data_IF_919076861070
#
_entry.id   IF_919076861070
#
_cell.length_a   1.000
_cell.length_b   1.000
_cell.length_c   1.000
_cell.angle_alpha   90.00
_cell.angle_beta   90.00
_cell.angle_gamma   90.00
#
_symmetry.space_group_name_H-M   'P 1'
#
loop_
_entity.id
_entity.type
_entity.pdbx_description
1 polymer ?
#
# COMPACT_ATOMS: atom_id res chain seq x y z
N UNK A 1 16.38 19.98 -5.32
CA UNK A 1 16.53 19.97 -3.94
C UNK A 1 17.64 18.82 -3.62
N UNK A 2 18.80 19.12 -2.47
CA UNK A 2 19.16 17.71 -1.97
C UNK A 2 18.45 17.09 -1.57
N UNK A 3 18.18 15.89 -1.15
CA UNK A 3 17.26 14.60 0.03
C UNK A 3 18.05 15.15 1.25
N UNK A 4 16.79 15.93 1.93
CA UNK A 4 17.48 16.24 3.60
C UNK A 4 16.49 15.45 4.22
N UNK A 5 17.30 14.26 4.97
CA UNK A 5 17.02 13.21 5.65
C UNK A 5 16.81 13.65 7.27
N UNK A 6 16.08 13.32 8.46
CA UNK A 6 16.15 13.65 9.63
C UNK A 6 16.77 12.79 10.50
N UNK A 7 17.53 13.01 11.20
CA UNK A 7 18.29 11.75 12.14
C UNK A 7 17.56 10.04 12.45
N UNK A 8 16.05 10.02 12.68
CA UNK A 8 15.25 9.17 12.82
C UNK A 8 15.33 8.17 11.82
N UNK A 9 15.46 9.06 10.27
CA UNK A 9 15.04 8.11 8.96
C UNK A 9 16.72 7.80 9.04
N UNK A 10 17.81 8.59 9.28
CA UNK A 10 19.10 8.00 9.08
C UNK A 10 19.44 6.98 9.98
N UNK A 11 18.96 6.78 10.99
CA UNK A 11 19.13 5.43 11.92
C UNK A 11 18.67 4.66 11.58
N UNK A 12 17.10 4.45 11.09
CA UNK A 12 16.81 3.35 10.08
C UNK A 12 16.83 2.97 9.17
N UNK A 13 17.94 3.79 8.19
CA UNK A 13 18.81 3.32 6.70
C UNK A 13 19.79 2.60 7.31
N UNK A 14 20.43 2.94 8.93
CA UNK A 14 21.53 2.04 9.02
C UNK A 14 21.22 1.04 9.75
N UNK A 15 19.96 0.79 10.44
CA UNK A 15 19.35 -0.78 10.58
C UNK A 15 19.06 -1.79 9.10
N UNK A 16 18.57 -0.64 8.37
CA UNK A 16 18.43 -1.61 7.03
C UNK A 16 19.58 -2.47 6.51
N UNK A 17 20.85 -1.41 6.80
CA UNK A 17 22.42 -1.67 6.29
C UNK A 17 22.63 -3.24 7.18
N UNK A 18 22.66 -2.68 8.20
CA UNK A 18 23.07 -3.86 9.44
C UNK A 18 21.96 -4.75 9.23
N UNK A 19 20.95 -5.17 8.67
CA UNK A 19 19.89 -6.30 8.97
C UNK A 19 19.85 -6.80 7.56
N UNK A 20 20.56 -6.06 6.68
CA UNK A 20 20.10 -6.60 5.08
C UNK A 20 22.12 -7.01 4.39
N UNK A 21 23.01 -6.36 5.59
CA UNK A 21 24.58 -6.21 4.53
C UNK A 21 24.84 -5.64 3.24
N UNK A 22 24.13 -4.70 2.85
CA UNK A 22 23.83 -3.97 1.73
C UNK A 22 23.58 -2.76 1.83
N UNK A 23 24.18 -1.63 1.09
CA UNK A 23 23.88 -0.33 1.65
C UNK A 23 22.74 -0.02 0.96
N UNK A 24 22.32 1.22 1.16
CA UNK A 24 21.09 2.24 0.36
C UNK A 24 21.63 3.01 -0.42
N UNK A 25 20.93 3.22 -1.55
CA UNK A 25 21.29 4.18 -2.84
C UNK A 25 20.00 4.47 -3.24
N UNK A 26 20.01 5.82 -2.84
CA UNK A 26 19.14 7.11 -3.67
C UNK A 26 19.14 7.41 -4.97
N UNK A 27 18.40 7.57 -5.57
CA UNK A 27 18.12 7.48 -6.93
C UNK A 27 17.27 8.59 -7.34
N UNK A 28 17.28 9.97 -7.94
CA UNK A 28 15.89 10.85 -8.66
C UNK A 28 15.42 10.11 -9.68
N UNK A 29 13.88 9.83 -9.71
CA UNK A 29 12.85 9.48 -11.03
C UNK A 29 11.54 10.62 -10.80
N UNK A 30 11.52 11.14 -11.13
CA UNK A 30 9.99 12.18 -11.59
C UNK A 30 8.88 11.42 -11.94
N UNK A 31 8.89 10.00 -12.92
CA UNK A 31 8.25 9.40 -13.65
C UNK A 31 7.35 8.75 -12.10
N UNK A 32 7.89 8.37 -11.43
CA UNK A 32 7.00 7.80 -10.01
C UNK A 32 5.41 8.35 -9.74
N UNK A 33 5.02 7.13 -9.65
CA UNK A 33 3.33 7.33 -9.39
C UNK A 33 2.99 7.71 -7.95
N UNK A 34 4.36 7.64 -7.03
CA UNK A 34 4.49 7.70 -5.72
C UNK A 34 5.73 8.81 -5.34
N UNK A 35 5.70 9.60 -4.55
CA UNK A 35 6.78 9.88 -4.00
C UNK A 35 7.92 9.63 -3.60
N UNK A 36 8.12 8.44 -3.31
CA UNK A 36 9.27 7.26 -3.21
C UNK A 36 8.55 6.11 -3.58
N UNK A 37 9.63 4.92 -3.84
CA UNK A 37 9.22 3.61 -4.04
C UNK A 37 10.99 3.05 -3.42
N UNK A 38 10.79 1.81 -3.39
CA UNK A 38 11.99 0.76 -3.22
C UNK A 38 11.97 0.09 -4.10
N UNK A 39 13.17 -0.49 -4.68
CA UNK A 39 13.81 -1.52 -5.26
C UNK A 39 14.17 -2.02 -4.28
N UNK A 40 13.85 -3.66 -3.69
CA UNK A 40 14.83 -4.23 -2.79
C UNK A 40 16.00 -5.58 -3.27
N UNK A 41 17.07 -5.22 -2.75
CA UNK A 41 17.95 -5.85 -3.47
C UNK A 41 17.95 -7.40 -3.52
N UNK A 42 17.72 -8.17 -4.63
CA UNK A 42 17.96 -9.83 -4.76
C UNK A 42 19.37 -10.11 -4.42
N UNK A 43 19.85 -11.52 -4.28
CA UNK A 43 21.23 -11.97 -3.91
C UNK A 43 22.40 -11.35 -4.97
N UNK A 44 21.83 -11.29 -6.40
CA UNK A 44 23.14 -10.86 -7.05
C UNK A 44 23.02 -9.12 -7.37
N UNK A 45 22.01 -8.54 -6.66
CA UNK A 45 22.38 -7.40 -6.38
C UNK A 45 22.93 -6.69 -5.49
N UNK A 46 23.98 -5.76 -5.44
CA UNK A 46 24.79 -5.20 -4.27
C UNK A 46 24.04 -4.01 -3.76
N UNK A 47 23.11 -3.44 -3.59
CA UNK A 47 22.74 -2.35 -3.29
C UNK A 47 21.03 -1.94 -3.49
N UNK A 48 20.47 -1.95 -2.07
CA UNK A 48 19.01 -1.50 -2.21
C UNK A 48 18.51 0.24 -2.99
N UNK A 49 17.35 0.10 -3.63
CA UNK A 49 17.38 1.34 -4.57
C UNK A 49 16.02 1.81 -3.82
N UNK A 50 16.47 3.10 -3.31
CA UNK A 50 15.25 3.98 -2.86
C UNK A 50 15.07 5.22 -3.92
N UNK A 51 14.00 4.74 -4.66
CA UNK A 51 13.96 6.08 -5.69
C UNK A 51 12.91 6.85 -4.83
N UNK A 52 13.01 8.69 -5.63
CA UNK A 52 12.33 9.79 -5.35
C UNK A 52 12.39 10.44 -6.22
N UNK A 53 11.21 11.45 -6.09
CA UNK A 53 10.65 12.30 -7.07
C UNK A 53 11.75 13.77 -6.47
N UNK A 54 12.25 14.36 -7.86
CA UNK A 54 13.00 15.57 -7.29
C UNK A 54 12.33 16.74 -6.40
N UNK A 55 11.16 16.98 -6.94
CA UNK A 55 10.03 17.71 -6.25
C UNK A 55 9.68 17.03 -5.07
N UNK A 56 9.28 17.11 -4.09
CA UNK A 56 9.25 16.40 -2.95
C UNK A 56 9.44 18.19 -1.84
N UNK A 57 8.47 17.13 -0.83
CA UNK A 57 8.59 18.25 0.60
C UNK A 57 9.06 16.95 1.98
N UNK A 58 8.78 17.71 2.90
CA UNK A 58 9.33 17.13 4.14
C UNK A 58 8.43 15.73 4.28
N UNK A 59 7.29 15.18 3.70
CA UNK A 59 6.81 14.28 4.10
C UNK A 59 7.95 12.81 3.38
N UNK A 60 8.97 13.26 2.39
CA UNK A 60 10.15 12.38 2.12
C UNK A 60 10.66 11.42 3.22
N UNK A 61 10.51 11.88 4.41
CA UNK A 61 11.23 11.50 5.48
C UNK A 61 10.28 10.36 5.83
N UNK A 62 9.34 10.36 6.37
CA UNK A 62 8.17 8.97 6.37
C UNK A 62 8.11 8.12 5.35
N UNK A 63 8.21 8.69 3.87
CA UNK A 63 7.87 7.74 2.85
C UNK A 63 9.13 7.10 2.89
N UNK A 64 10.05 7.54 2.92
CA UNK A 64 11.58 6.60 3.07
C UNK A 64 11.71 5.35 4.57
N UNK A 65 11.15 6.20 5.47
CA UNK A 65 11.52 5.14 6.48
C UNK A 65 10.06 3.91 6.69
N UNK A 66 8.63 4.18 5.78
CA UNK A 66 7.91 3.24 5.49
C UNK A 66 8.46 2.28 4.19
N UNK A 67 9.51 2.52 3.41
CA UNK A 67 9.66 1.93 2.91
C UNK A 67 11.01 1.09 3.14
N UNK A 68 11.58 1.85 4.33
CA UNK A 68 12.45 0.76 5.24
C UNK A 68 12.19 0.06 6.13
N UNK A 69 10.99 -0.10 6.37
CA UNK A 69 10.00 -0.61 7.03
C UNK A 69 9.41 -2.25 6.04
N UNK A 70 9.22 -2.12 4.76
CA UNK A 70 9.23 -3.22 3.99
C UNK A 70 10.29 -3.90 3.97
N UNK A 71 11.54 -3.34 3.74
CA UNK A 71 12.87 -4.36 3.83
C UNK A 71 13.04 -4.85 5.22
N UNK A 72 12.96 -4.35 6.21
CA UNK A 72 13.05 -4.89 7.92
C UNK A 72 12.09 -5.80 7.79
N UNK A 73 11.08 -5.95 7.55
CA UNK A 73 9.74 -7.00 7.38
C UNK A 73 10.16 -8.33 7.05
N UNK A 74 10.93 -8.09 5.41
CA UNK A 74 11.24 -9.29 4.30
C UNK A 74 12.27 -9.67 4.94
N UNK A 75 13.58 -8.98 5.95
CA UNK A 75 14.47 -9.51 5.66
C UNK A 75 14.55 -9.99 7.15
N UNK A 76 13.70 -9.74 8.20
CA UNK A 76 12.95 -10.58 9.34
C UNK A 76 12.84 -11.95 9.24
N UNK A 77 12.77 -12.88 7.95
CA UNK A 77 12.81 -13.93 7.93
C UNK A 77 14.15 -14.89 7.05
N UNK A 78 14.32 -16.14 7.00
CA UNK A 78 15.51 -16.51 5.80
C UNK A 78 15.14 -16.39 4.51
N UNK A 79 15.44 -16.20 3.54
CA UNK A 79 15.91 -16.08 2.01
C UNK A 79 14.66 -16.96 1.56
N UNK A 80 14.31 -17.99 1.81
CA UNK A 80 13.20 -19.27 1.54
C UNK A 80 12.25 -18.74 1.98
N UNK A 81 11.60 -17.77 2.76
CA UNK A 81 10.26 -17.79 3.38
C UNK A 81 10.38 -16.35 2.63
N UNK A 82 10.99 -15.36 1.80
CA UNK A 82 10.20 -14.76 1.23
C UNK A 82 10.17 -14.36 -0.20
N UNK A 83 8.58 -13.98 0.17
CA UNK A 83 7.98 -13.54 -0.71
C UNK A 83 7.43 -12.57 -1.56
N UNK A 84 7.40 -13.30 -2.86
CA UNK A 84 7.06 -11.99 -3.43
C UNK A 84 5.52 -12.02 -4.70
N UNK A 85 4.59 -10.89 -5.08
CA UNK A 85 3.82 -10.94 -5.80
C UNK A 85 4.19 -11.54 -7.10
N UNK A 86 3.47 -12.54 -7.44
CA UNK A 86 3.31 -13.48 -8.74
C UNK A 86 2.17 -12.99 -9.88
N UNK A 87 2.81 -12.67 -10.82
CA UNK A 87 1.41 -12.91 -11.88
C UNK A 87 0.39 -13.77 -11.71
N UNK A 88 -0.57 -13.17 -11.86
CA UNK A 88 -1.67 -14.49 -11.85
C UNK A 88 -1.77 -15.35 -12.89
N UNK A 89 -1.90 -16.90 -12.87
CA UNK A 89 -1.73 -17.83 -13.68
C UNK A 89 -2.51 -18.34 -14.39
N UNK A 90 -3.64 -17.52 -14.60
CA UNK A 90 -4.97 -17.83 -15.34
C UNK A 90 -5.26 -16.07 -15.15
N UNK A 91 -5.45 -15.08 -16.19
CA UNK A 91 -5.61 -14.07 -16.14
C UNK A 91 -6.77 -13.95 -16.82
N UNK A 92 -7.71 -15.18 -17.58
CA UNK A 92 -8.78 -15.32 -18.28
C UNK A 92 -9.81 -15.65 -16.97
N UNK A 93 -9.52 -15.85 -16.18
CA UNK A 93 -10.58 -16.58 -15.25
C UNK A 93 -10.35 -15.07 -14.50
N UNK A 94 -9.71 -14.68 -13.88
CA UNK A 94 -9.71 -13.32 -13.38
C UNK A 94 -10.65 -12.04 -14.42
N UNK A 95 -10.63 -12.36 -16.14
CA UNK A 95 -11.77 -11.81 -17.14
C UNK A 95 -12.99 -12.40 -16.76
N UNK A 96 -13.17 -13.10 -16.89
CA UNK A 96 -14.39 -13.81 -16.89
C UNK A 96 -15.35 -13.35 -15.35
N UNK A 97 -14.71 -13.39 -14.04
CA UNK A 97 -15.50 -12.99 -12.89
C UNK A 97 -16.23 -11.60 -13.54
N UNK A 98 -15.29 -10.58 -14.28
CA UNK A 98 -15.95 -9.45 -14.31
C UNK A 98 -16.65 -8.90 -15.79
N UNK A 99 -16.62 -10.02 -16.26
CA UNK A 99 -17.16 -10.14 -17.90
C UNK A 99 -18.42 -9.79 -17.88
N UNK A 100 -19.64 -9.34 -16.83
CA UNK A 100 -20.65 -8.69 -17.12
C UNK A 100 -20.45 -7.45 -16.87
N UNK A 101 -19.38 -6.74 -16.58
CA UNK A 101 -18.93 -5.56 -15.31
C UNK A 101 -18.70 -4.91 -16.95
N UNK A 102 -17.81 -5.46 -17.38
CA UNK A 102 -17.02 -5.33 -18.96
C UNK A 102 -17.99 -4.60 -19.91
N UNK A 103 -18.84 -5.90 -20.08
CA UNK A 103 -20.33 -5.94 -20.88
C UNK A 103 -21.08 -4.27 -20.71
N UNK A 104 -21.14 -3.83 -19.13
CA UNK A 104 -21.55 -2.89 -19.49
C UNK A 104 -20.99 -1.88 -19.47
N UNK A 105 -19.65 -1.60 -18.89
CA UNK A 105 -18.86 -0.67 -19.19
C UNK A 105 -18.59 -0.09 -20.33
N UNK A 106 -18.30 -1.06 -21.36
CA UNK A 106 -18.29 -1.03 -22.73
C UNK A 106 -19.16 -0.13 -23.83
N UNK A 107 -20.38 0.23 -22.75
CA UNK A 107 -21.55 0.94 -23.33
C UNK A 107 -21.31 2.10 -23.09
N UNK A 108 -20.43 2.37 -22.32
CA UNK A 108 -19.90 4.24 -21.21
C UNK A 108 -18.72 4.40 -21.72
N UNK A 109 -17.54 3.50 -22.16
CA UNK A 109 -16.20 4.11 -22.56
C UNK A 109 -15.74 3.71 -23.88
N UNK A 110 -15.30 3.80 -24.40
CA UNK A 110 -14.51 3.22 -25.58
C UNK A 110 -13.58 2.12 -25.43
N UNK A 111 -13.68 1.39 -26.27
CA UNK A 111 -13.05 0.04 -25.92
C UNK A 111 -11.40 -0.26 -25.99
N UNK A 112 -11.15 0.64 -26.75
CA UNK A 112 -9.67 1.07 -26.12
C UNK A 112 -8.81 1.68 -25.00
N UNK A 113 -9.80 2.48 -24.34
CA UNK A 113 -9.85 2.88 -23.12
C UNK A 113 -9.99 1.74 -22.37
N UNK A 114 -11.43 0.91 -22.26
CA UNK A 114 -11.51 0.06 -21.40
C UNK A 114 -10.61 -1.24 -21.33
N UNK A 115 -9.28 -1.18 -22.40
CA UNK A 115 -8.41 -2.04 -22.63
C UNK A 115 -7.37 -1.71 -21.81
N UNK A 116 -6.86 -0.34 -21.66
CA UNK A 116 -6.15 -0.05 -20.43
C UNK A 116 -6.40 -0.31 -19.32
N UNK A 117 -7.57 0.00 -18.90
CA UNK A 117 -7.85 0.45 -17.52
C UNK A 117 -8.26 -0.89 -16.61
N UNK A 118 -8.40 -2.10 -17.71
CA UNK A 118 -8.81 -3.06 -16.78
C UNK A 118 -7.45 -3.65 -16.19
N UNK A 119 -6.26 -3.41 -16.78
CA UNK A 119 -5.37 -3.73 -16.17
C UNK A 119 -4.89 -3.03 -15.42
N UNK A 120 -5.46 -1.84 -14.78
CA UNK A 120 -4.90 -0.70 -14.19
C UNK A 120 -5.60 -1.33 -12.91
N UNK A 121 -7.17 -1.70 -13.25
CA UNK A 121 -8.00 -1.89 -12.01
C UNK A 121 -7.38 -3.40 -11.06
N UNK A 122 -7.04 -4.30 -12.07
CA UNK A 122 -6.69 -5.69 -11.32
C UNK A 122 -5.29 -5.21 -10.65
N UNK A 123 -4.32 -5.24 -11.16
CA UNK A 123 -3.40 -5.00 -11.01
C UNK A 123 -2.50 -3.64 -9.56
N UNK A 124 -3.84 -2.53 -9.63
CA UNK A 124 -4.50 -1.57 -8.49
C UNK A 124 -5.26 -2.49 -7.10
N UNK A 125 -5.86 -3.55 -7.35
CA UNK A 125 -6.63 -3.77 -6.69
C UNK A 125 -5.50 -5.11 -5.67
N UNK A 126 -4.63 -5.73 -7.15
CA UNK A 126 -3.68 -6.75 -6.41
C UNK A 126 -2.62 -6.08 -5.40
N UNK A 127 -2.01 -5.23 -5.54
CA UNK A 127 -0.89 -4.50 -4.90
C UNK A 127 -2.03 -3.50 -3.48
N UNK A 128 -3.04 -3.18 -3.99
CA UNK A 128 -3.65 -2.73 -2.48
C UNK A 128 -3.91 -4.14 -1.27
N UNK A 129 -3.99 -5.12 -1.85
CA UNK A 129 -4.48 -6.11 -1.47
C UNK A 129 -2.86 -6.66 -0.52
N UNK A 130 -1.75 -6.49 -1.68
CA UNK A 130 -0.76 -7.07 -0.80
C UNK A 130 0.25 -6.11 -0.01
N UNK A 131 -0.04 -4.85 0.13
CA UNK A 131 0.34 -4.01 0.82
C UNK A 131 -0.18 -3.78 1.54
N UNK A 132 -1.49 -3.50 1.91
CA UNK A 132 -2.05 -2.69 3.25
C UNK A 132 -2.08 -3.50 4.31
N UNK A 133 -2.13 -4.98 4.56
CA UNK A 133 -1.73 -5.24 5.40
C UNK A 133 -0.64 -4.84 6.13
N UNK A 134 0.86 -5.28 5.38
CA UNK A 134 2.08 -4.71 6.18
C UNK A 134 2.24 -3.22 6.26
N UNK A 135 2.08 -2.85 5.40
CA UNK A 135 1.65 -1.18 5.45
C UNK A 135 0.64 -0.46 7.25
N UNK A 136 -0.11 -1.75 7.60
CA UNK A 136 -0.54 -1.03 8.89
C UNK A 136 0.48 -1.59 9.92
N UNK A 137 1.18 -2.48 9.78
CA UNK A 137 2.44 -2.84 10.74
C UNK A 137 3.29 -2.04 10.65
N UNK A 138 3.85 -1.42 9.41
CA UNK A 138 4.62 -0.33 9.27
C UNK A 138 4.53 0.65 9.78
N UNK A 139 3.15 1.63 9.65
CA UNK A 139 2.70 2.94 9.98
C UNK A 139 2.77 2.65 11.38
N UNK A 140 2.03 1.37 12.53
CA UNK A 140 2.31 1.64 13.90
C UNK A 140 3.29 1.74 14.40
N UNK A 141 4.76 0.99 14.07
CA UNK A 141 6.16 0.91 13.99
C UNK A 141 6.26 2.12 14.22
N UNK A 142 6.14 3.32 13.21
CA UNK A 142 6.30 4.29 12.63
C UNK A 142 6.54 5.28 13.68
N UNK A 143 4.70 5.24 14.01
CA UNK A 143 4.04 6.06 15.61
C UNK A 143 4.54 5.45 16.10
N UNK A 144 5.17 4.35 17.02
CA UNK A 144 4.89 3.76 18.10
C UNK A 144 6.48 4.12 18.33
N UNK A 145 8.00 4.21 17.50
CA UNK A 145 9.08 4.01 17.98
C UNK A 145 9.83 5.24 17.88
N UNK A 146 9.13 6.47 16.85
CA UNK A 146 9.67 7.33 16.20
C UNK A 146 8.68 8.89 16.16
N UNK A 147 8.68 9.46 17.56
CA UNK A 147 7.83 10.69 17.55
C UNK A 147 8.02 11.40 16.64
N UNK A 148 9.12 11.80 16.36
CA UNK A 148 9.74 12.89 15.28
C UNK A 148 9.19 12.65 13.71
N UNK A 149 8.47 11.47 13.70
CA UNK A 149 8.17 11.26 12.08
C UNK A 149 6.71 11.46 12.14
N UNK A 150 5.86 11.22 13.38
CA UNK A 150 4.20 11.65 13.12
C UNK A 150 3.93 12.81 12.76
N UNK A 151 4.51 14.12 12.61
CA UNK A 151 4.40 15.06 11.42
C UNK A 151 3.88 14.57 10.30
N UNK A 152 4.69 14.29 9.68
CA UNK A 152 5.22 13.56 8.18
C UNK A 152 4.23 12.58 8.08
N UNK A 153 3.95 11.44 8.65
CA UNK A 153 3.45 9.94 8.50
C UNK A 153 1.93 10.62 8.65
N UNK A 154 1.20 11.74 9.63
CA UNK A 154 0.03 12.03 9.39
C UNK A 154 -0.18 12.77 8.36
N UNK A 155 0.34 14.06 7.48
CA UNK A 155 0.60 14.48 6.59
C UNK A 155 0.21 13.43 5.19
N UNK A 156 1.43 12.50 5.29
CA UNK A 156 1.82 11.20 4.55
C UNK A 156 -0.01 10.60 4.35
N UNK A 157 -0.77 9.81 5.26
CA UNK A 157 -1.36 9.29 5.76
C UNK A 157 -3.26 9.98 5.15
N UNK A 158 -2.82 11.34 5.53
CA UNK A 158 -4.18 12.10 5.13
C UNK A 158 -3.88 12.30 3.34
N UNK A 159 -2.86 12.58 2.84
CA UNK A 159 -2.83 12.42 1.49
C UNK A 159 -3.34 11.34 0.74
N UNK A 160 -2.97 10.32 1.47
CA UNK A 160 -3.48 8.58 0.75
C UNK A 160 -5.08 8.67 0.89
N UNK A 161 -5.50 9.15 2.07
CA UNK A 161 -6.94 9.41 2.05
C UNK A 161 -7.40 10.11 1.41
N UNK A 162 -7.32 11.21 1.21
CA UNK A 162 -7.81 12.17 0.08
C UNK A 162 -7.63 11.22 -1.27
N UNK A 163 -6.58 10.63 -1.65
CA UNK A 163 -6.53 9.88 -3.01
C UNK A 163 -7.56 8.89 -3.39
N UNK A 164 -7.60 8.21 -1.88
CA UNK A 164 -8.50 7.40 -2.06
C UNK A 164 -10.34 7.34 -2.17
N UNK A 165 -10.33 8.91 -1.35
CA UNK A 165 -11.83 9.46 -1.15
C UNK A 165 -12.10 9.47 -2.67
N UNK A 166 -11.68 9.71 -3.45
CA UNK A 166 -11.51 10.19 -5.17
C UNK A 166 -12.59 8.48 -5.59
N UNK A 167 -11.88 7.70 -4.91
CA UNK A 167 -12.27 6.54 -5.42
C UNK A 167 -13.81 6.00 -5.13
N UNK A 168 -13.91 6.93 -4.22
CA UNK A 168 -15.63 6.50 -3.69
C UNK A 168 -16.95 6.82 -4.71
N UNK A 169 -16.62 7.86 -5.22
CA UNK A 169 -17.14 8.63 -6.37
C UNK A 169 -18.35 7.67 -6.98
N UNK A 170 -19.87 8.10 -7.31
CA UNK A 170 -20.82 7.64 -8.50
C UNK A 170 -19.68 7.14 -9.72
N UNK A 171 -19.30 8.49 -10.17
CA UNK A 171 -18.59 8.28 -11.74
C UNK A 171 -18.17 6.82 -11.65
N UNK A 172 -17.44 6.75 -10.29
CA UNK A 172 -15.85 5.25 -10.43
C UNK A 172 -17.15 4.32 -10.29
N UNK A 173 -18.15 3.95 -9.09
CA UNK A 173 -18.67 2.85 -9.04
C UNK A 173 -19.55 2.98 -10.41
N UNK A 174 -19.64 3.40 -11.36
CA UNK A 174 -20.26 3.36 -12.52
C UNK A 174 -19.36 2.74 -13.42
N UNK A 175 -17.90 3.23 -13.82
CA UNK A 175 -17.17 2.73 -14.69
C UNK A 175 -16.16 1.97 -13.94
N UNK A 176 -16.00 1.37 -12.71
CA UNK A 176 -15.46 0.49 -12.34
C UNK A 176 -16.23 -0.63 -12.43
N UNK A 177 -15.76 -1.80 -12.56
CA UNK A 177 -16.17 -3.64 -11.54
C UNK A 177 -16.56 -3.35 -10.63
N UNK A 178 -17.60 -4.07 -10.18
CA UNK A 178 -18.33 -3.87 -9.17
C UNK A 178 -17.48 -5.06 -8.21
N UNK A 179 -16.93 -5.85 -8.34
CA UNK A 179 -16.13 -6.53 -7.57
C UNK A 179 -14.99 -6.03 -7.06
N UNK A 180 -14.24 -5.25 -8.00
CA UNK A 180 -12.96 -3.96 -7.54
C UNK A 180 -13.30 -2.82 -6.84
N UNK A 181 -14.42 -2.63 -7.31
CA UNK A 181 -15.04 -1.08 -6.67
C UNK A 181 -15.33 -1.56 -4.81
N UNK A 182 -15.41 -2.62 -4.57
CA UNK A 182 -16.09 -3.29 -3.08
C UNK A 182 -15.03 -3.10 -2.92
N UNK A 183 -14.26 -4.63 -3.20
CA UNK A 183 -13.35 -4.46 -2.52
C UNK A 183 -12.05 -2.96 -2.07
N UNK A 184 -12.00 -2.61 -2.99
CA UNK A 184 -11.02 -1.60 -2.87
C UNK A 184 -11.44 -0.69 -1.96
N UNK A 185 -12.65 -0.26 -2.23
CA UNK A 185 -13.29 0.35 -0.63
C UNK A 185 -13.21 -0.19 0.56
N UNK A 186 -13.47 -1.46 0.66
CA UNK A 186 -13.66 -2.30 1.81
C UNK A 186 -12.18 -1.86 2.53
N UNK A 187 -11.13 -2.34 1.74
CA UNK A 187 -9.78 -2.79 2.00
C UNK A 187 -9.20 -1.14 2.70
N UNK A 188 -9.84 0.09 1.41
CA UNK A 188 -9.46 1.71 2.51
C UNK A 188 -10.42 1.65 3.13
N UNK A 189 -11.40 1.23 3.75
CA UNK A 189 -11.94 1.40 5.43
C UNK A 189 -11.68 0.35 6.66
N UNK A 190 -10.71 -0.31 5.86
CA UNK A 190 -10.08 -1.46 7.09
C UNK A 190 -8.70 -0.62 7.34
N UNK A 191 -8.01 -0.05 6.16
CA UNK A 191 -6.73 0.42 6.64
C UNK A 191 -6.95 1.83 7.43
N UNK A 192 -7.92 2.53 6.77
CA UNK A 192 -7.98 3.44 7.92
C UNK A 192 -8.39 3.79 8.95
N UNK A 193 -9.76 2.98 9.32
CA UNK A 193 -9.96 2.96 10.31
C UNK A 193 -8.91 2.27 11.26
N UNK A 194 -8.74 1.33 11.14
CA UNK A 194 -7.41 0.59 12.00
C UNK A 194 -5.77 1.58 12.22
N UNK A 195 -5.61 1.95 11.48
CA UNK A 195 -4.66 2.93 11.86
C UNK A 195 -5.21 4.23 12.31
N UNK A 196 -5.91 4.97 11.81
CA UNK A 196 -7.00 6.36 12.55
C UNK A 196 -7.03 6.15 13.94
N UNK A 197 -7.51 5.08 14.56
CA UNK A 197 -7.26 4.50 16.09
C UNK A 197 -6.26 4.26 16.33
N UNK A 198 -5.26 3.94 15.75
CA UNK A 198 -4.10 3.89 16.10
C UNK A 198 -2.79 5.18 16.47
N UNK A 199 -3.21 6.04 15.43
CA UNK A 199 -2.38 7.32 15.19
C UNK A 199 -3.30 8.48 15.74
N UNK A 200 -4.68 8.12 16.51
CA UNK A 200 -5.75 9.18 17.10
C UNK A 200 -6.24 9.79 15.82
N UNK A 201 -6.08 9.51 14.61
CA UNK A 201 -6.93 9.97 13.75
C UNK A 201 -8.24 9.54 12.93
N UNK A 202 -9.18 10.37 12.89
CA UNK A 202 -10.74 10.03 12.20
C UNK A 202 -10.47 9.76 10.99
N UNK A 203 -9.24 9.12 10.41
CA UNK A 203 -9.17 9.05 9.03
C UNK A 203 -10.47 7.89 7.91
N UNK A 204 -11.05 7.19 8.73
CA UNK A 204 -11.98 6.30 8.12
C UNK A 204 -13.17 7.28 8.05
N UNK A 205 -13.59 8.48 8.67
CA UNK A 205 -15.44 9.36 8.72
C UNK A 205 -16.03 9.29 7.27
N UNK A 206 -15.27 9.53 6.29
CA UNK A 206 -15.92 9.38 5.25
C UNK A 206 -16.71 8.01 4.87
N UNK A 207 -16.28 7.00 5.21
CA UNK A 207 -16.34 5.44 4.65
C UNK A 207 -17.96 5.18 5.45
N UNK A 208 -17.57 5.71 6.70
CA UNK A 208 -18.93 5.49 7.58
C UNK A 208 -20.16 5.22 6.95
N UNK A 209 -21.03 5.81 6.34
CA UNK A 209 -21.88 5.91 5.47
C UNK A 209 -21.65 5.25 3.86
N UNK A 210 -20.76 4.41 3.67
CA UNK A 210 -20.69 3.63 2.43
C UNK A 210 -20.93 2.70 2.67
N UNK A 211 -21.77 1.70 1.27
CA UNK A 211 -21.78 0.62 1.52
C UNK A 211 -20.63 -0.58 1.72
N UNK A 212 -19.32 0.05 2.09
CA UNK A 212 -18.14 -0.75 1.76
C UNK A 212 -18.15 -1.25 3.70
N UNK A 213 -19.15 -0.30 4.35
CA UNK A 213 -18.67 0.06 6.05
C UNK A 213 -19.38 -1.47 6.85
N UNK A 214 -20.24 -1.96 6.13
CA UNK A 214 -20.96 -3.23 7.00
C UNK A 214 -19.56 -4.41 6.90
N UNK A 215 -19.20 -4.49 5.40
CA UNK A 215 -18.52 -5.63 5.33
C UNK A 215 -16.68 -5.20 5.81
N UNK A 216 -16.73 -4.12 6.13
CA UNK A 216 -15.38 -3.08 6.77
C UNK A 216 -15.17 -3.72 8.34
N UNK A 217 -16.08 -3.18 8.39
CA UNK A 217 -16.74 -3.61 9.85
C UNK A 217 -16.13 -5.16 10.43
N UNK A 218 -16.58 -6.11 9.50
CA UNK A 218 -16.27 -7.23 9.81
C UNK A 218 -14.82 -7.96 9.59
N UNK A 219 -14.65 -7.39 8.27
CA UNK A 219 -12.88 -7.34 7.77
C UNK A 219 -12.06 -6.95 8.57
N UNK A 220 -12.37 -5.77 9.48
CA UNK A 220 -11.49 -5.02 10.86
C UNK A 220 -11.65 -5.53 12.13
N UNK A 221 -12.28 -6.28 12.68
CA UNK A 221 -12.56 -7.10 13.90
C UNK A 221 -11.81 -8.37 13.54
N UNK A 222 -11.87 -9.03 12.55
CA UNK A 222 -11.24 -9.64 11.93
C UNK A 222 -9.56 -9.61 11.90
N UNK A 223 -9.05 -8.61 11.03
CA UNK A 223 -7.85 -8.04 11.72
C UNK A 223 -7.08 -7.73 13.07
N UNK A 224 -8.23 -6.74 13.88
CA UNK A 224 -8.21 -6.76 14.96
C UNK A 224 -7.41 -7.89 16.02
N UNK A 225 -8.54 -9.04 15.46
CA UNK A 225 -8.40 -9.82 16.69
C UNK A 225 -7.13 -11.12 15.72
N UNK A 226 -6.83 -11.43 14.66
CA UNK A 226 -5.66 -12.44 14.15
C UNK A 226 -4.41 -11.71 13.61
N UNK A 227 -4.81 -10.87 13.67
CA UNK A 227 -3.57 -10.63 13.14
C UNK A 227 -2.03 -10.27 13.64
N UNK A 228 -1.07 -11.20 13.51
CA UNK A 228 0.46 -11.46 13.71
C UNK A 228 1.23 -10.27 13.38
N UNK A 229 1.73 -9.63 14.18
CA UNK A 229 2.67 -8.16 13.90
C UNK A 229 4.19 -9.21 13.84
N UNK A 230 4.69 -9.83 12.35
CA UNK A 230 5.48 -10.51 12.09
C UNK A 230 5.25 -10.91 10.03
N UNK A 231 6.40 -10.61 9.49
CA UNK A 231 6.42 -10.96 7.94
C UNK A 231 5.40 -12.34 7.72
N UNK A 232 5.52 -13.55 8.25
CA UNK A 232 4.17 -14.67 7.93
C UNK A 232 2.99 -13.94 8.55
N UNK A 233 2.72 -13.04 9.45
CA UNK A 233 1.67 -12.56 9.72
C UNK A 233 1.33 -11.80 8.79
N UNK A 234 1.87 -11.15 7.60
CA UNK A 234 1.59 -10.18 7.27
C UNK A 234 0.63 -10.70 5.54
N UNK A 235 1.55 -12.31 5.44
CA UNK A 235 1.01 -12.83 4.14
C UNK A 235 0.09 -13.61 5.06
N UNK A 236 -0.37 -13.89 6.05
CA UNK A 236 -1.71 -15.22 6.41
C UNK A 236 -2.90 -13.53 6.29
N UNK A 237 -2.74 -12.21 7.05
CA UNK A 237 -3.69 -11.69 6.81
C UNK A 237 -3.47 -11.07 5.08
N UNK A 238 -2.88 -11.16 4.36
CA UNK A 238 -2.94 -10.70 2.86
C UNK A 238 -3.97 -12.39 2.39
N UNK A 239 -3.48 -13.18 2.89
CA UNK A 239 -4.61 -14.35 2.69
C UNK A 239 -6.03 -14.32 2.87
N UNK A 240 -6.25 -13.79 4.38
CA UNK A 240 -7.29 -13.74 5.04
C UNK A 240 -8.63 -12.13 4.11
N UNK A 241 -7.37 -11.40 3.76
CA UNK A 241 -8.38 -10.60 3.04
C UNK A 241 -8.61 -11.19 1.81
N UNK A 242 -7.95 -11.29 1.09
CA UNK A 242 -8.60 -12.46 -0.08
C UNK A 242 -9.89 -12.90 -0.07
#
# INVERSE_FOLDING_TARGET
MTLELIEPVKSILSEVEAATGKPLKFVEKDELNTFAAVKIARKAMPTHVIFYRTQHDAIINHLVAHECGHILRMFSVPEEKRLIPAKPKDARAMLQEIEGDLNRISKLIPMQELIQVVGMWTNGLVRQLTNYPPDIMIEKWIYDDYPELRPYQLRSLERQNQQALKGISRKVQMTTPTKIYDSSNIMNYVFFNFLGSHIKADLARPYRNTPSSKKGKQLLKLTEKDYVNSYEGDMAMIDRWA
#
